data_IF_874651362337
#
_entry.id   IF_874651362337
#
_cell.length_a   1.000
_cell.length_b   1.000
_cell.length_c   1.000
_cell.angle_alpha   90.00
_cell.angle_beta   90.00
_cell.angle_gamma   90.00
#
_symmetry.space_group_name_H-M   'P 1'
#
loop_
_entity.id
_entity.type
_entity.pdbx_description
1 polymer ?
#
# COMPACT_ATOMS: atom_id res chain seq x y z
N UNK A 1 -0.24 12.22 -0.06
CA UNK A 1 -1.35 11.56 -0.35
C UNK A 1 -0.61 10.08 -1.32
N UNK A 2 -0.92 9.42 -0.64
CA UNK A 2 0.11 8.17 -1.68
C UNK A 2 -0.12 8.07 -3.23
N UNK A 3 -1.81 7.94 -3.12
CA UNK A 3 -1.90 7.49 -4.03
C UNK A 3 -1.97 8.75 -5.86
N UNK A 4 -1.66 9.78 -5.13
CA UNK A 4 -0.86 11.07 -6.34
C UNK A 4 0.31 10.88 -6.73
N UNK A 5 1.39 10.22 -5.65
CA UNK A 5 2.49 9.58 -5.86
C UNK A 5 2.89 8.60 -6.96
N UNK A 6 1.98 7.79 -6.62
CA UNK A 6 2.02 6.57 -7.33
C UNK A 6 1.56 7.00 -8.58
N UNK A 7 0.25 7.45 -9.08
CA UNK A 7 -0.17 7.67 -10.34
C UNK A 7 0.84 9.12 -10.99
N UNK A 8 1.43 9.62 -10.09
CA UNK A 8 2.88 10.93 -10.88
C UNK A 8 3.80 9.74 -11.69
N UNK A 9 4.33 8.39 -10.79
CA UNK A 9 5.45 7.71 -10.98
C UNK A 9 5.39 6.91 -11.81
N UNK A 10 4.13 6.63 -12.42
CA UNK A 10 3.70 5.50 -12.58
C UNK A 10 2.74 5.80 -14.06
N UNK A 11 2.10 4.52 -14.87
CA UNK A 11 1.55 5.28 -16.17
C UNK A 11 -0.12 4.81 -15.51
N UNK A 12 -0.23 4.17 -14.43
CA UNK A 12 -1.57 4.36 -14.04
C UNK A 12 -2.76 5.41 -13.67
N UNK A 13 -3.36 4.86 -14.13
CA UNK A 13 -5.23 5.51 -14.04
C UNK A 13 -4.69 5.96 -12.43
N UNK A 14 -6.17 6.62 -12.17
CA UNK A 14 -6.71 6.79 -11.01
C UNK A 14 -7.89 5.66 -10.78
N UNK A 15 -8.29 5.15 -11.26
CA UNK A 15 -9.54 4.10 -12.05
C UNK A 15 -8.90 2.58 -11.23
N UNK A 16 -7.33 2.35 -12.02
CA UNK A 16 -6.65 1.49 -11.47
C UNK A 16 -6.38 1.50 -9.72
N UNK A 17 -6.42 2.35 -9.44
CA UNK A 17 -5.52 2.60 -8.05
C UNK A 17 -6.73 2.20 -7.24
N UNK A 18 -7.91 2.78 -7.70
CA UNK A 18 -9.55 2.99 -6.66
C UNK A 18 -9.38 1.22 -6.56
N UNK A 19 -9.86 0.28 -6.81
CA UNK A 19 -9.73 -1.09 -6.23
C UNK A 19 -8.90 -1.65 -5.37
N UNK A 20 -7.73 -0.67 -5.26
CA UNK A 20 -6.39 -1.53 -4.21
C UNK A 20 -7.28 -0.80 -2.65
N UNK A 21 -8.22 0.27 -2.81
CA UNK A 21 -8.88 0.45 -1.04
C UNK A 21 -9.88 -0.63 -0.79
N UNK A 22 -10.40 -1.50 -1.42
CA UNK A 22 -10.80 -2.58 -1.05
C UNK A 22 -10.38 -3.57 -0.39
N UNK A 23 -8.82 -3.62 -0.40
CA UNK A 23 -7.94 -4.47 0.30
C UNK A 23 -6.78 -3.73 1.24
N UNK A 24 -6.57 -2.80 0.95
CA UNK A 24 -5.79 -1.70 1.44
C UNK A 24 -6.17 -0.24 1.97
N UNK A 25 -5.72 -0.06 2.96
CA UNK A 25 -5.93 1.01 3.96
C UNK A 25 -5.15 2.33 3.35
N UNK A 26 -5.19 2.94 2.62
CA UNK A 26 -4.27 4.16 2.35
C UNK A 26 -3.87 4.79 3.19
N UNK A 27 -4.42 5.38 4.17
CA UNK A 27 -4.33 6.03 5.01
C UNK A 27 -2.98 5.16 6.26
N UNK A 28 -3.56 4.00 6.39
CA UNK A 28 -2.48 3.61 7.02
C UNK A 28 -0.87 3.04 6.62
N UNK A 29 -1.26 2.79 4.86
CA UNK A 29 0.01 2.84 4.04
C UNK A 29 0.98 4.05 4.32
N UNK A 30 0.19 5.44 4.04
CA UNK A 30 0.69 6.47 4.30
C UNK A 30 1.69 6.92 5.92
N UNK A 31 0.68 6.45 6.67
CA UNK A 31 1.43 6.73 8.29
C UNK A 31 2.43 5.65 8.25
N UNK A 32 2.77 4.20 7.62
CA UNK A 32 3.71 3.38 7.97
C UNK A 32 4.64 4.09 6.91
N UNK A 33 4.54 4.79 5.49
CA UNK A 33 5.87 4.92 5.09
C UNK A 33 6.00 6.30 5.15
N UNK A 34 5.30 7.02 5.80
CA UNK A 34 5.75 8.69 6.81
C UNK A 34 6.50 8.18 8.01
N UNK A 35 6.32 6.96 8.52
CA UNK A 35 6.66 6.88 9.90
C UNK A 35 5.90 7.27 11.19
N UNK A 36 4.97 7.43 11.00
CA UNK A 36 3.88 7.98 12.07
C UNK A 36 3.11 7.01 12.71
N UNK A 37 3.12 5.64 12.16
CA UNK A 37 2.55 4.34 12.19
C UNK A 37 3.21 4.08 13.71
N UNK A 38 2.37 3.35 14.76
CA UNK A 38 3.50 2.54 15.80
C UNK A 38 3.71 1.33 15.24
N UNK A 39 3.11 0.55 14.02
CA UNK A 39 3.68 -0.55 13.60
C UNK A 39 4.80 -0.59 12.43
N UNK A 40 5.75 -1.09 12.68
CA UNK A 40 6.56 -1.52 11.73
C UNK A 40 6.50 -1.90 10.22
N UNK A 41 5.17 -2.91 10.38
CA UNK A 41 4.88 -3.57 9.08
C UNK A 41 3.03 -3.12 8.98
N UNK A 42 3.14 -3.41 7.49
CA UNK A 42 1.27 -3.73 6.72
C UNK A 42 0.86 -4.53 6.03
N UNK A 43 0.09 -5.87 6.71
CA UNK A 43 0.03 -6.92 6.13
C UNK A 43 -1.69 -6.89 5.53
N UNK A 44 -1.95 -7.38 4.78
CA UNK A 44 -3.10 -7.10 3.76
C UNK A 44 -3.08 -8.31 2.96
N UNK A 45 -4.53 -8.53 2.23
CA UNK A 45 -4.74 -9.88 1.86
C UNK A 45 -5.33 -9.44 0.41
N UNK A 46 -5.00 -10.14 -0.98
CA UNK A 46 -5.47 -9.63 -2.53
C UNK A 46 -5.55 -10.74 -3.09
N UNK A 47 -6.82 -11.19 -3.27
CA UNK A 47 -7.18 -12.53 -4.15
C UNK A 47 -6.54 -13.92 -3.27
N UNK A 48 -6.49 -14.24 -1.69
CA UNK A 48 -5.92 -15.27 -1.22
C UNK A 48 -4.29 -15.15 -0.90
N UNK A 49 -3.40 -13.92 -1.88
CA UNK A 49 -2.10 -13.87 -1.79
C UNK A 49 -1.99 -12.96 -0.17
N UNK A 50 -0.83 -13.08 0.76
CA UNK A 50 -0.65 -11.99 1.67
C UNK A 50 0.63 -11.44 1.08
N UNK A 51 0.35 -9.86 1.29
CA UNK A 51 1.21 -8.73 1.14
C UNK A 51 1.46 -8.63 2.24
N UNK A 52 3.03 -8.09 2.43
CA UNK A 52 3.29 -7.33 3.54
C UNK A 52 4.25 -5.95 2.90
N UNK A 53 3.50 -4.87 3.58
CA UNK A 53 4.50 -3.50 3.00
C UNK A 53 5.12 -3.56 4.60
N UNK A 54 6.63 -3.33 4.41
CA UNK A 54 7.40 -2.21 5.78
C UNK A 54 7.50 -1.04 5.90
N UNK A 55 7.77 -0.55 6.73
CA UNK A 55 8.04 1.03 6.95
C UNK A 55 9.59 1.54 5.95
N UNK A 56 10.40 0.75 5.56
CA UNK A 56 11.26 0.94 4.65
C UNK A 56 10.94 1.13 3.29
N UNK A 57 9.65 0.61 2.97
CA UNK A 57 8.82 0.61 2.08
C UNK A 57 9.31 -0.96 0.81
N UNK A 58 9.96 -1.92 1.91
CA UNK A 58 9.57 -3.20 0.92
C UNK A 58 8.85 -3.88 1.13
N UNK A 59 8.36 -4.49 -0.43
CA UNK A 59 6.86 -4.95 -0.48
C UNK A 59 7.35 -6.55 -0.55
N UNK A 60 7.06 -7.49 0.31
CA UNK A 60 6.82 -8.95 0.17
C UNK A 60 5.65 -9.35 0.32
N UNK A 61 5.67 -10.51 -0.88
CA UNK A 61 4.42 -11.16 -1.39
C UNK A 61 4.48 -12.58 -0.67
N UNK A 62 3.51 -13.15 -0.39
CA UNK A 62 3.70 -14.58 0.39
C UNK A 62 2.34 -15.45 -0.31
N UNK A 63 2.31 -16.60 -1.20
CA UNK A 63 0.79 -17.18 -2.02
C UNK A 63 0.78 -18.09 -0.43
#
# INVERSE_FOLDING_TARGET
MIVAEVLDSTDLSREDVEPLGEHVDFERLHELLAGDSEADTLTFTVEEIEVTVSADGSVTVSP
#
